data_IF_124137883508
#
_entry.id   IF_124137883508
#
_cell.length_a   1.000
_cell.length_b   1.000
_cell.length_c   1.000
_cell.angle_alpha   90.00
_cell.angle_beta   90.00
_cell.angle_gamma   90.00
#
_symmetry.space_group_name_H-M   'P 1'
#
loop_
_entity.id
_entity.type
_entity.pdbx_description
1 polymer ?
#
# COMPACT_ATOMS: atom_id res chain seq x y z
N UNK A 1 -14.08 17.41 10.67
CA UNK A 1 -12.57 16.81 10.56
C UNK A 1 -12.08 15.96 11.28
N UNK A 2 -11.34 15.02 11.53
CA UNK A 2 -10.63 14.17 12.09
C UNK A 2 -9.99 15.30 12.72
N UNK A 3 -9.09 15.07 13.85
CA UNK A 3 -8.13 15.75 14.61
C UNK A 3 -6.68 15.64 13.64
N UNK A 4 -6.05 16.86 13.14
CA UNK A 4 -4.84 16.66 12.23
C UNK A 4 -4.08 16.35 13.30
N UNK A 5 -3.71 14.54 13.17
CA UNK A 5 -2.70 14.55 13.94
C UNK A 5 -1.36 14.77 13.16
N UNK A 6 -0.94 16.19 14.33
CA UNK A 6 0.43 16.84 14.25
C UNK A 6 1.41 16.20 14.66
N UNK A 7 2.34 15.62 14.44
CA UNK A 7 3.46 15.24 15.10
C UNK A 7 4.45 16.65 15.52
N UNK A 8 4.82 16.45 16.84
CA UNK A 8 6.04 17.86 17.00
C UNK A 8 7.19 17.27 16.61
N UNK A 9 8.10 18.03 16.61
CA UNK A 9 9.56 18.27 15.83
C UNK A 9 10.46 17.11 16.22
N UNK A 10 9.75 16.81 17.78
CA UNK A 10 10.89 15.16 18.64
C UNK A 10 10.17 14.43 17.92
N UNK A 11 8.51 14.35 17.98
CA UNK A 11 8.38 12.82 17.32
C UNK A 11 8.85 12.63 15.44
N UNK A 12 8.99 13.88 14.78
CA UNK A 12 9.05 13.62 13.71
C UNK A 12 10.81 13.48 13.43
N UNK A 13 11.69 13.99 14.32
CA UNK A 13 13.45 14.00 14.44
C UNK A 13 13.07 12.34 14.40
N UNK A 14 12.30 11.28 15.61
CA UNK A 14 12.39 9.79 15.71
C UNK A 14 11.96 9.56 14.52
N UNK A 15 10.65 10.00 14.01
CA UNK A 15 10.13 9.22 12.49
C UNK A 15 11.52 9.22 11.63
N UNK A 16 12.01 10.67 11.78
CA UNK A 16 13.05 10.41 10.39
C UNK A 16 14.29 9.84 10.74
N UNK A 17 14.57 9.91 11.89
CA UNK A 17 15.97 9.32 12.96
C UNK A 17 15.65 6.75 12.43
N UNK A 18 14.33 7.18 12.79
CA UNK A 18 14.31 5.63 12.18
C UNK A 18 14.25 5.10 10.32
N UNK A 19 13.29 6.07 10.00
CA UNK A 19 13.38 5.89 8.24
C UNK A 19 14.61 6.00 8.05
N UNK A 20 15.65 6.83 8.17
CA UNK A 20 17.01 7.06 7.81
C UNK A 20 18.23 6.63 8.58
N UNK A 21 17.60 5.18 9.58
CA UNK A 21 18.44 4.06 10.38
C UNK A 21 19.20 3.44 9.19
N UNK A 22 20.28 3.56 8.57
CA UNK A 22 20.85 2.42 7.80
C UNK A 22 20.77 0.70 8.60
N UNK A 23 20.49 0.76 9.44
CA UNK A 23 19.83 -0.36 10.47
C UNK A 23 18.76 -1.19 10.17
N UNK A 24 17.90 -0.10 9.48
CA UNK A 24 16.70 -0.56 9.28
C UNK A 24 16.66 -0.49 7.62
N UNK A 25 17.08 -1.14 7.26
CA UNK A 25 18.46 -1.66 5.70
C UNK A 25 17.37 -2.67 5.64
N UNK A 26 16.65 -2.23 4.62
CA UNK A 26 15.79 -3.37 3.48
C UNK A 26 17.01 -4.14 2.64
N UNK A 27 17.38 -4.69 3.36
CA UNK A 27 18.38 -5.69 2.39
C UNK A 27 17.79 -6.62 1.37
N UNK A 28 16.58 -6.71 1.74
CA UNK A 28 15.78 -7.63 0.65
C UNK A 28 14.06 -6.91 0.93
N UNK A 29 14.00 -6.83 -0.64
CA UNK A 29 12.40 -6.52 -1.05
C UNK A 29 11.39 -6.48 0.02
N UNK A 30 10.43 -5.48 0.43
CA UNK A 30 9.28 -5.92 1.17
C UNK A 30 8.43 -5.59 0.74
N UNK A 31 7.49 -6.07 0.30
CA UNK A 31 5.97 -6.05 -0.85
C UNK A 31 4.81 -6.45 0.24
N UNK A 32 3.88 -5.89 0.33
CA UNK A 32 2.86 -5.41 0.99
C UNK A 32 1.37 -5.42 -0.21
N UNK A 33 0.35 -6.14 0.64
CA UNK A 33 -0.52 -6.01 -0.04
C UNK A 33 -1.86 -6.07 0.58
N UNK A 34 -2.56 -4.87 0.05
CA UNK A 34 -3.54 -4.54 0.85
C UNK A 34 -5.20 -4.92 0.58
N UNK A 35 -5.68 -5.68 1.59
CA UNK A 35 -7.13 -6.76 0.47
C UNK A 35 -7.89 -6.66 1.78
N UNK A 36 -8.93 -6.85 1.30
CA UNK A 36 -10.02 -6.26 2.13
C UNK A 36 -11.52 -5.99 1.17
N UNK A 37 -12.98 -5.62 1.81
CA UNK A 37 -14.15 -5.16 1.01
C UNK A 37 -13.87 -3.97 -0.07
N UNK A 38 -14.79 -3.69 -1.08
CA UNK A 38 -14.65 -2.31 -1.07
C UNK A 38 -15.34 -1.07 -0.51
N UNK A 39 -15.02 -0.10 -0.17
CA UNK A 39 -15.22 1.08 0.45
C UNK A 39 -14.60 0.85 2.18
N UNK A 40 -13.63 0.04 2.31
CA UNK A 40 -12.76 -0.25 3.62
C UNK A 40 -11.51 0.44 3.75
N UNK A 41 -11.71 1.76 2.93
CA UNK A 41 -10.52 2.31 2.35
C UNK A 41 -8.94 2.32 2.46
N UNK A 42 -8.72 0.95 1.66
CA UNK A 42 -7.29 0.31 1.29
C UNK A 42 -6.49 1.18 0.17
N UNK A 43 -7.12 1.74 -0.78
CA UNK A 43 -6.56 3.18 -1.82
C UNK A 43 -6.59 4.08 -0.77
N UNK A 44 -7.50 4.11 0.55
CA UNK A 44 -6.57 5.63 1.05
C UNK A 44 -5.42 5.67 1.72
N UNK A 45 -5.42 4.20 2.44
CA UNK A 45 -3.96 4.24 3.45
C UNK A 45 -3.27 4.01 2.31
N UNK A 46 -3.09 3.40 1.02
CA UNK A 46 -2.04 3.19 0.01
C UNK A 46 -1.54 4.65 -0.12
N UNK A 47 -2.15 5.73 -0.38
CA UNK A 47 -2.00 7.15 -0.60
C UNK A 47 -1.68 7.64 0.61
N UNK A 48 -1.90 7.54 1.44
CA UNK A 48 -1.52 8.10 3.15
C UNK A 48 0.08 7.69 3.28
N UNK A 49 0.19 6.02 3.10
CA UNK A 49 1.33 5.82 2.87
C UNK A 49 2.74 5.96 2.32
N UNK A 50 1.69 6.54 0.93
CA UNK A 50 2.88 6.67 0.13
C UNK A 50 3.08 8.07 -0.03
N UNK A 51 2.16 8.76 0.13
CA UNK A 51 2.28 10.66 0.60
C UNK A 51 2.26 11.28 -0.55
N UNK A 52 1.53 10.70 -1.68
CA UNK A 52 0.86 11.03 -2.68
C UNK A 52 -0.81 10.57 -3.33
N UNK A 53 -1.60 11.51 -3.45
CA UNK A 53 -2.57 10.58 -4.34
C UNK A 53 -2.43 9.76 -5.45
N UNK A 54 -1.66 8.75 -5.41
CA UNK A 54 -1.25 7.85 -6.89
C UNK A 54 -2.36 6.83 -6.53
N UNK A 55 -3.46 6.21 -5.84
CA UNK A 55 -4.54 5.24 -5.78
C UNK A 55 -5.66 6.29 -6.19
N UNK A 56 -6.58 5.63 -7.06
CA UNK A 56 -7.84 6.54 -7.24
C UNK A 56 -8.38 6.47 -6.70
N UNK A 57 -9.19 7.63 -5.59
CA UNK A 57 -9.53 7.50 -4.19
C UNK A 57 -10.89 8.75 -4.71
N UNK A 58 -12.19 7.45 -4.98
CA UNK A 58 -13.52 8.08 -5.26
C UNK A 58 -14.47 7.51 -4.17
N UNK A 59 -14.94 8.86 -3.87
CA UNK A 59 -16.11 8.76 -2.52
C UNK A 59 -17.37 8.10 -2.91
N UNK A 60 -17.31 6.37 -2.93
CA UNK A 60 -18.36 5.89 -2.73
C UNK A 60 -18.86 4.91 -4.09
N UNK A 61 -17.70 4.86 -4.98
CA UNK A 61 -17.24 3.69 -6.11
C UNK A 61 -16.30 3.06 -5.69
N UNK A 62 -16.28 1.80 -6.10
CA UNK A 62 -14.82 1.18 -6.38
C UNK A 62 -14.11 1.66 -7.31
N UNK A 63 -12.95 2.47 -7.28
CA UNK A 63 -12.36 2.77 -8.30
C UNK A 63 -11.09 1.97 -8.90
N UNK A 64 -10.65 1.24 -7.64
CA UNK A 64 -9.76 0.36 -8.18
C UNK A 64 -10.20 -0.58 -8.96
N UNK A 65 -9.59 -1.33 -10.38
CA UNK A 65 -9.84 -2.47 -11.01
C UNK A 65 -8.54 -3.42 -11.15
N UNK A 66 -8.87 -4.40 -10.36
CA UNK A 66 -7.75 -5.71 -10.17
C UNK A 66 -6.54 -4.98 -9.42
N UNK A 67 -5.27 -5.65 -9.52
CA UNK A 67 -4.50 -5.19 -8.42
C UNK A 67 -3.51 -3.85 -9.13
N UNK A 68 -3.55 -2.76 -8.42
CA UNK A 68 -2.44 -1.65 -8.29
C UNK A 68 -1.43 -2.15 -7.84
N UNK A 69 0.06 -1.92 -8.81
CA UNK A 69 1.37 -1.76 -7.78
C UNK A 69 2.33 -0.38 -7.88
N UNK A 70 2.57 -0.24 -6.43
CA UNK A 70 3.39 1.12 -6.12
C UNK A 70 4.92 0.30 -5.31
N UNK A 71 5.77 1.34 -6.14
CA UNK A 71 7.15 1.00 -5.65
C UNK A 71 7.31 2.88 -4.72
N UNK A 72 8.01 2.29 -3.48
CA UNK A 72 8.07 3.63 -2.38
C UNK A 72 9.49 4.08 -2.89
N UNK A 73 9.55 5.53 -3.80
CA UNK A 73 10.82 5.93 -4.28
C UNK A 73 11.83 5.42 -4.01
N UNK A 74 12.79 5.20 -3.69
CA UNK A 74 14.42 4.42 -3.84
C UNK A 74 14.50 3.50 -2.71
N UNK A 75 13.49 3.42 -2.04
CA UNK A 75 13.77 1.62 -1.17
C UNK A 75 13.03 0.66 -2.03
N UNK A 76 13.41 -0.53 -1.44
CA UNK A 76 12.62 -1.80 -2.08
C UNK A 76 11.47 -2.25 -1.58
N UNK A 77 10.75 -1.20 -1.71
CA UNK A 77 9.04 -0.92 -0.91
C UNK A 77 8.31 -1.29 -1.86
N UNK A 78 7.36 -2.22 -1.97
CA UNK A 78 5.93 -2.71 -3.27
C UNK A 78 4.48 -2.47 -2.35
N UNK A 79 3.93 -1.65 -3.08
CA UNK A 79 2.75 -1.77 -2.51
C UNK A 79 1.59 -2.11 -2.91
N UNK A 80 1.25 -3.23 -2.92
CA UNK A 80 -0.43 -3.56 -4.19
C UNK A 80 -1.36 -3.19 -3.06
N UNK A 81 -2.27 -2.48 -3.85
CA UNK A 81 -3.94 -2.26 -3.79
C UNK A 81 -4.56 -3.27 -4.25
N UNK A 82 -5.55 -4.05 -4.04
CA UNK A 82 -6.39 -4.95 -4.74
C UNK A 82 -8.14 -4.19 -5.06
N UNK A 83 -9.10 -4.37 -6.00
CA UNK A 83 -10.27 -4.76 -6.02
C UNK A 83 -10.81 -5.06 -4.82
N UNK A 84 -12.09 -4.87 -4.47
CA UNK A 84 -12.94 -5.22 -3.21
C UNK A 84 -12.78 -6.66 -3.59
N UNK A 85 -12.88 -7.75 -2.37
CA UNK A 85 -13.29 -9.20 -2.36
C UNK A 85 -14.82 -9.22 -3.11
N UNK A 86 -15.71 -8.67 -2.92
CA UNK A 86 -17.11 -8.74 -3.09
C UNK A 86 -17.58 -8.19 -4.42
N UNK A 87 -16.44 -7.48 -5.37
CA UNK A 87 -16.34 -7.34 -6.53
C UNK A 87 -15.93 -8.23 -7.64
N UNK A 88 -14.74 -9.30 -6.94
CA UNK A 88 -14.23 -9.95 -7.55
C UNK A 88 -14.47 -11.47 -7.52
N UNK A 89 -14.87 -12.09 -8.57
CA UNK A 89 -15.38 -13.23 -8.26
C UNK A 89 -14.08 -14.40 -7.77
N UNK A 90 -14.48 -14.66 -7.31
CA UNK A 90 -13.08 -15.21 -5.69
C UNK A 90 -12.12 -15.76 -6.36
N UNK A 91 -12.60 -16.93 -7.74
CA UNK A 91 -11.46 -17.28 -7.73
C UNK A 91 -10.09 -16.67 -8.61
N UNK A 92 -10.75 -15.58 -10.04
CA UNK A 92 -9.93 -14.54 -10.18
C UNK A 92 -9.17 -13.90 -9.01
N UNK A 93 -9.18 -13.61 -8.13
CA UNK A 93 -8.94 -12.87 -7.08
C UNK A 93 -7.87 -13.42 -6.60
N UNK A 94 -8.05 -14.49 -6.10
CA UNK A 94 -6.60 -15.64 -5.68
C UNK A 94 -5.79 -16.45 -6.39
N UNK A 95 -6.20 -16.20 -8.13
CA UNK A 95 -5.54 -16.49 -9.13
C UNK A 95 -4.51 -15.36 -8.93
N UNK A 96 -5.25 -14.20 -9.43
CA UNK A 96 -4.26 -12.94 -9.70
C UNK A 96 -3.30 -12.75 -8.74
N UNK A 97 -3.90 -13.12 -6.98
CA UNK A 97 -2.61 -12.76 -6.07
C UNK A 97 -1.89 -13.50 -6.18
N UNK A 98 -1.90 -14.87 -6.77
CA UNK A 98 -1.28 -15.92 -6.76
C UNK A 98 -0.01 -15.83 -7.95
N UNK A 99 -0.53 -15.32 -8.95
CA UNK A 99 0.21 -15.21 -10.27
C UNK A 99 0.86 -13.81 -9.76
N UNK A 100 0.67 -12.78 -8.39
CA UNK A 100 1.31 -11.76 -8.11
C UNK A 100 2.83 -12.63 -7.34
N UNK A 101 2.60 -13.05 -6.24
CA UNK A 101 3.01 -13.51 -5.24
C UNK A 101 4.54 -14.48 -6.12
N UNK A 102 3.67 -15.73 -7.08
CA UNK A 102 5.12 -16.13 -7.89
C UNK A 102 6.01 -15.27 -8.80
N UNK A 103 5.36 -14.17 -9.17
CA UNK A 103 6.11 -13.28 -9.93
C UNK A 103 7.41 -12.51 -9.05
N UNK A 104 6.66 -12.23 -7.81
CA UNK A 104 7.71 -10.91 -6.60
C UNK A 104 8.64 -12.11 -6.13
N UNK A 105 8.07 -13.56 -6.14
CA UNK A 105 8.77 -14.21 -5.76
C UNK A 105 9.69 -14.87 -6.27
N UNK A 106 10.45 -14.81 -7.54
CA UNK A 106 11.55 -14.78 -8.51
C UNK A 106 11.90 -13.63 -9.06
N UNK A 107 11.74 -12.43 -8.52
CA UNK A 107 12.60 -11.38 -8.60
C UNK A 107 13.55 -11.15 -7.47
#
# INVERSE_FOLDING_TARGET
MPPELRLNNKELNEVDNLVNNEALGFDAPVNILLAGNSGDGKSTLANAMLGVDLAATGTGFPVTKGIQCYEYRDKPLTLFDTEGFEVLDSKRTVGAVRELIEREVRR
#
